data_IF_076048719838
#
_entry.id   IF_076048719838
#
_cell.length_a   1.000
_cell.length_b   1.000
_cell.length_c   1.000
_cell.angle_alpha   90.00
_cell.angle_beta   90.00
_cell.angle_gamma   90.00
#
_symmetry.space_group_name_H-M   'P 1'
#
loop_
_entity.id
_entity.type
_entity.pdbx_description
1 polymer ?
#
# COMPACT_ATOMS: atom_id res chain seq x y z
N UNK A 1 49.41 5.98 65.45
CA UNK A 1 50.34 5.45 64.63
C UNK A 1 50.27 5.58 63.26
N UNK A 2 50.52 6.80 62.39
CA UNK A 2 50.95 7.01 61.14
C UNK A 2 51.54 6.24 60.33
N UNK A 3 51.15 5.49 58.86
CA UNK A 3 51.63 5.25 57.71
C UNK A 3 51.06 5.87 56.80
N UNK A 4 51.36 6.85 55.94
CA UNK A 4 51.24 7.11 54.42
C UNK A 4 51.54 5.98 53.29
N UNK A 5 50.45 5.79 52.68
CA UNK A 5 50.92 5.23 51.27
C UNK A 5 50.26 6.00 50.32
N UNK A 6 51.03 6.44 49.39
CA UNK A 6 51.04 7.13 48.40
C UNK A 6 49.47 7.15 47.20
N UNK A 7 49.04 7.92 46.41
CA UNK A 7 47.94 7.81 45.41
C UNK A 7 49.44 7.66 44.22
N UNK A 8 48.73 6.54 43.46
CA UNK A 8 49.39 6.45 42.44
C UNK A 8 48.46 5.89 41.45
N UNK A 9 48.27 7.32 40.55
CA UNK A 9 47.84 7.85 39.82
C UNK A 9 47.70 6.62 38.79
N UNK A 10 47.36 5.63 37.94
CA UNK A 10 47.38 4.61 37.29
C UNK A 10 46.26 5.28 36.25
N UNK A 11 46.64 6.46 34.83
CA UNK A 11 46.20 6.63 34.00
C UNK A 11 45.77 5.37 32.86
N UNK A 12 45.24 4.70 32.90
CA UNK A 12 44.88 3.46 31.92
C UNK A 12 43.90 3.97 30.86
N UNK A 13 45.21 3.68 29.56
CA UNK A 13 44.77 4.66 28.35
C UNK A 13 44.02 3.01 27.87
N UNK A 14 42.48 3.66 27.82
CA UNK A 14 41.38 2.41 26.83
C UNK A 14 42.22 3.23 25.50
N UNK A 15 42.62 2.23 24.89
CA UNK A 15 42.60 2.12 23.24
C UNK A 15 41.62 1.26 23.06
N UNK A 16 40.73 1.74 22.48
CA UNK A 16 39.43 1.27 21.96
C UNK A 16 40.26 0.78 20.80
N UNK A 17 40.23 -0.64 20.75
CA UNK A 17 40.79 -1.31 19.78
C UNK A 17 39.55 -1.83 18.97
N UNK A 18 38.90 -0.63 18.24
CA UNK A 18 37.76 -1.39 17.22
C UNK A 18 37.79 -3.09 16.17
N UNK A 19 37.77 -3.89 16.90
CA UNK A 19 37.96 -5.19 15.78
C UNK A 19 36.77 -4.99 14.99
N UNK A 20 36.70 -4.80 14.14
CA UNK A 20 35.96 -4.88 12.78
C UNK A 20 36.09 -6.35 12.62
N UNK A 21 35.32 -7.05 13.28
CA UNK A 21 35.30 -8.95 13.31
C UNK A 21 34.39 -8.77 11.73
N UNK A 22 34.81 -8.38 10.73
CA UNK A 22 34.47 -9.46 9.22
C UNK A 22 34.20 -10.58 9.62
N UNK A 23 32.40 -10.85 9.90
CA UNK A 23 32.04 -12.01 10.06
C UNK A 23 31.88 -12.35 8.78
N UNK A 24 32.73 -13.27 8.48
CA UNK A 24 32.53 -14.02 7.10
C UNK A 24 32.49 -15.10 7.23
N UNK A 25 30.75 -14.66 6.74
CA UNK A 25 29.80 -15.83 6.87
C UNK A 25 30.53 -16.83 5.53
N UNK A 26 31.00 -17.30 5.68
CA UNK A 26 30.93 -18.24 4.22
C UNK A 26 30.04 -19.15 3.88
N UNK A 27 29.25 -18.56 3.39
CA UNK A 27 28.21 -19.58 2.95
C UNK A 27 28.76 -20.71 2.15
N UNK A 28 28.66 -22.10 2.34
CA UNK A 28 28.88 -22.96 1.59
C UNK A 28 28.26 -23.29 0.34
N UNK A 29 29.11 -22.79 -0.50
CA UNK A 29 28.73 -22.62 -2.45
C UNK A 29 27.79 -23.67 -2.89
N UNK A 30 27.06 -22.69 -2.99
CA UNK A 30 26.23 -23.61 -4.14
C UNK A 30 26.49 -22.75 -5.20
N UNK A 31 27.29 -22.94 -6.19
CA UNK A 31 27.71 -21.45 -6.70
C UNK A 31 26.96 -21.88 -8.54
N UNK A 32 26.04 -22.96 -8.21
CA UNK A 32 25.20 -23.10 -9.61
C UNK A 32 24.28 -22.24 -9.33
N UNK A 33 23.44 -22.40 -7.78
CA UNK A 33 22.38 -21.50 -7.27
C UNK A 33 22.52 -20.45 -7.81
N UNK A 34 23.09 -19.72 -6.92
CA UNK A 34 23.62 -18.01 -6.89
C UNK A 34 23.78 -17.52 -8.68
N UNK A 35 24.44 -17.83 -8.74
CA UNK A 35 24.62 -18.08 -10.49
C UNK A 35 23.54 -18.06 -11.47
N UNK A 36 22.21 -18.81 -10.95
CA UNK A 36 21.04 -18.87 -11.72
C UNK A 36 20.15 -18.06 -11.23
N UNK A 37 20.12 -17.49 -9.88
CA UNK A 37 19.56 -16.62 -9.20
C UNK A 37 19.93 -14.89 -9.89
N UNK A 38 21.26 -14.81 -9.90
CA UNK A 38 21.52 -13.95 -10.44
C UNK A 38 21.20 -13.36 -12.18
N UNK A 39 21.47 -14.48 -12.59
CA UNK A 39 20.85 -14.41 -13.91
C UNK A 39 19.07 -14.18 -14.18
N UNK A 40 18.73 -14.55 -13.29
CA UNK A 40 16.88 -14.81 -13.26
C UNK A 40 16.99 -13.18 -12.78
N UNK A 41 17.54 -12.66 -12.06
CA UNK A 41 17.21 -11.28 -11.61
C UNK A 41 17.79 -9.95 -12.93
N UNK A 42 18.39 -10.75 -13.44
CA UNK A 42 18.87 -9.86 -15.20
C UNK A 42 17.91 -9.82 -16.06
N UNK A 43 17.77 -11.08 -16.10
CA UNK A 43 16.63 -11.29 -17.03
C UNK A 43 15.11 -10.77 -17.08
N UNK A 44 14.97 -10.91 -15.23
CA UNK A 44 13.28 -10.18 -14.92
C UNK A 44 13.90 -8.55 -15.23
N UNK A 45 14.67 -8.22 -15.11
CA UNK A 45 15.11 -6.45 -15.31
C UNK A 45 14.80 -6.06 -16.52
N UNK A 46 15.39 -7.20 -17.31
CA UNK A 46 15.27 -7.07 -18.77
C UNK A 46 13.53 -7.32 -19.27
N UNK A 47 12.97 -8.10 -18.59
CA UNK A 47 11.03 -8.37 -18.99
C UNK A 47 10.62 -7.35 -18.26
N UNK A 48 11.21 -6.55 -17.24
CA UNK A 48 10.73 -4.86 -17.01
C UNK A 48 10.58 -4.37 -17.93
N UNK A 49 11.43 -3.98 -18.96
CA UNK A 49 12.08 -2.94 -19.70
C UNK A 49 12.99 -2.28 -19.12
N UNK A 50 14.22 -2.31 -19.85
CA UNK A 50 14.72 -1.33 -19.01
C UNK A 50 14.52 0.45 -18.48
N UNK A 51 13.49 0.59 -18.12
CA UNK A 51 13.08 1.82 -18.43
C UNK A 51 13.39 2.61 -16.97
N UNK A 52 14.40 3.35 -17.30
CA UNK A 52 14.77 4.20 -15.90
C UNK A 52 12.97 4.94 -15.14
N UNK A 53 12.64 4.88 -16.10
CA UNK A 53 11.25 6.12 -15.85
C UNK A 53 10.06 5.72 -16.10
N UNK A 54 9.00 4.43 -15.36
CA UNK A 54 7.91 3.75 -15.94
C UNK A 54 7.25 5.07 -16.37
N UNK A 55 6.82 4.41 -17.52
CA UNK A 55 5.29 5.60 -17.78
C UNK A 55 3.84 5.41 -17.04
N UNK A 56 3.59 4.50 -16.27
CA UNK A 56 2.61 4.00 -15.22
C UNK A 56 3.34 3.22 -14.41
N UNK A 57 2.43 3.33 -13.15
CA UNK A 57 2.85 3.14 -11.80
C UNK A 57 1.26 2.29 -11.52
N UNK A 58 1.03 0.79 -11.00
CA UNK A 58 0.06 0.21 -10.08
C UNK A 58 0.67 -0.34 -8.85
N UNK A 59 0.06 0.61 -7.78
CA UNK A 59 0.79 -0.29 -6.36
C UNK A 59 -0.44 -0.94 -6.34
N UNK A 60 -0.20 -2.23 -5.77
CA UNK A 60 -1.27 -3.06 -5.20
C UNK A 60 -0.76 -3.40 -3.63
N UNK A 61 -1.50 -2.85 -2.87
CA UNK A 61 -1.88 -3.54 -1.33
C UNK A 61 -2.42 -4.57 -1.37
N UNK A 62 -1.80 -5.59 -0.37
CA UNK A 62 -2.41 -6.67 0.06
C UNK A 62 -2.98 -6.25 1.66
N UNK A 63 -4.28 -5.47 1.66
CA UNK A 63 -4.15 -5.27 3.34
C UNK A 63 -4.70 -6.06 4.48
N UNK A 64 -3.30 -6.08 5.73
CA UNK A 64 -3.55 -6.98 6.26
C UNK A 64 -2.62 -8.25 5.93
N UNK A 65 -1.99 -8.72 4.72
CA UNK A 65 -1.40 -9.54 3.84
C UNK A 65 -0.44 -9.75 4.81
N UNK A 66 -0.12 -9.91 5.74
CA UNK A 66 1.41 -10.27 6.86
C UNK A 66 1.86 -11.51 5.87
N UNK A 67 3.33 -11.73 6.15
CA UNK A 67 4.01 -13.22 6.02
C UNK A 67 3.23 -14.45 6.03
N UNK A 68 2.37 -14.24 7.10
CA UNK A 68 1.77 -15.39 7.44
C UNK A 68 0.57 -16.37 6.57
N UNK A 69 -0.23 -15.23 5.90
CA UNK A 69 -1.43 -15.43 4.99
C UNK A 69 -0.63 -16.12 3.86
N UNK A 70 0.43 -15.34 3.14
CA UNK A 70 1.26 -15.70 2.26
C UNK A 70 1.86 -17.30 2.47
N UNK A 71 2.27 -17.73 3.55
CA UNK A 71 2.70 -18.26 4.07
C UNK A 71 1.38 -19.80 4.20
N UNK A 72 0.44 -19.36 4.55
CA UNK A 72 -0.87 -20.60 4.50
C UNK A 72 -1.53 -20.82 2.77
N UNK A 73 -1.19 -19.62 2.18
CA UNK A 73 -1.45 -19.85 1.05
C UNK A 73 -0.34 -20.60 -0.26
N UNK A 74 0.75 -20.77 0.68
CA UNK A 74 1.29 -21.74 0.04
C UNK A 74 1.54 -22.58 0.30
N UNK A 75 1.23 -23.13 1.39
CA UNK A 75 0.63 -24.76 2.08
C UNK A 75 -0.61 -25.16 0.99
N UNK A 76 -1.75 -23.77 0.68
CA UNK A 76 -2.83 -24.05 0.50
C UNK A 76 -2.84 -24.79 -0.92
N UNK A 77 -1.96 -24.21 -1.35
CA UNK A 77 -1.75 -24.36 -3.09
C UNK A 77 -0.48 -25.26 -3.10
N UNK A 78 -0.13 -26.04 -2.53
CA UNK A 78 0.89 -26.87 -2.42
C UNK A 78 -0.05 -28.63 -2.32
N UNK A 79 0.77 -29.64 -2.85
CA UNK A 79 -0.14 -30.68 -3.40
C UNK A 79 0.81 -31.98 -1.97
N UNK A 80 0.18 -32.28 -1.29
CA UNK A 80 0.57 -33.01 0.10
C UNK A 80 1.38 -34.10 -0.92
N UNK A 81 3.06 -34.52 -0.23
CA UNK A 81 3.90 -35.06 -1.00
C UNK A 81 4.65 -35.06 -1.46
N UNK A 82 4.41 -33.43 -2.33
CA UNK A 82 5.42 -32.68 -3.35
C UNK A 82 6.70 -32.55 -2.78
N UNK A 83 7.93 -33.06 -3.41
CA UNK A 83 8.92 -33.11 -3.09
C UNK A 83 9.70 -31.74 -2.87
N UNK A 84 8.66 -30.40 -3.61
CA UNK A 84 9.30 -29.31 -3.51
C UNK A 84 8.06 -28.28 -2.82
N UNK A 85 7.94 -27.21 -2.68
CA UNK A 85 6.60 -26.14 -2.06
C UNK A 85 6.57 -25.56 -4.11
N UNK A 86 5.30 -25.44 -3.93
CA UNK A 86 4.95 -25.00 -5.02
C UNK A 86 5.11 -23.38 -5.38
N UNK A 87 5.90 -22.87 -5.79
CA UNK A 87 6.31 -21.27 -5.72
C UNK A 87 4.59 -20.35 -5.72
N UNK A 88 4.14 -19.26 -5.11
CA UNK A 88 3.84 -18.30 -5.77
C UNK A 88 3.97 -16.92 -6.57
N UNK A 89 2.75 -16.47 -6.96
CA UNK A 89 3.33 -15.44 -7.95
C UNK A 89 4.19 -14.12 -7.29
N UNK A 90 3.78 -13.93 -6.14
CA UNK A 90 4.63 -13.17 -5.18
C UNK A 90 6.21 -13.87 -4.77
N UNK A 91 6.48 -15.05 -4.56
CA UNK A 91 7.81 -15.51 -4.67
C UNK A 91 8.77 -15.14 -5.57
N UNK A 92 8.15 -15.35 -6.98
CA UNK A 92 9.06 -15.05 -8.26
C UNK A 92 9.42 -13.50 -8.12
N UNK A 93 8.45 -12.37 -7.33
CA UNK A 93 9.07 -11.00 -7.22
C UNK A 93 9.29 -10.34 -5.99
N UNK A 94 9.88 -11.58 -4.79
CA UNK A 94 9.97 -11.34 -3.46
C UNK A 94 11.42 -10.06 -3.74
N UNK A 95 11.65 -9.03 -3.29
CA UNK A 95 12.67 -8.47 -2.73
C UNK A 95 13.00 -7.71 -1.83
N UNK A 96 12.04 -8.21 -0.93
CA UNK A 96 12.19 -8.11 0.57
C UNK A 96 10.95 -7.64 1.71
N UNK A 97 11.60 -7.51 2.52
CA UNK A 97 10.27 -6.61 3.86
C UNK A 97 10.42 -5.59 4.19
N UNK A 98 9.40 -4.63 4.62
CA UNK A 98 8.97 -3.63 5.12
C UNK A 98 8.60 -3.25 6.88
N UNK A 99 8.59 -2.30 7.38
CA UNK A 99 8.22 -2.87 8.50
C UNK A 99 7.04 -1.48 8.73
N UNK A 100 6.16 -2.04 9.14
CA UNK A 100 4.64 -0.81 9.19
C UNK A 100 4.06 -0.89 10.25
N UNK A 101 4.83 -0.58 11.35
CA UNK A 101 4.83 0.40 12.27
C UNK A 101 4.88 1.67 12.74
N UNK A 102 3.50 1.92 12.95
CA UNK A 102 2.91 3.13 13.26
C UNK A 102 3.81 4.46 14.49
N UNK A 103 3.42 5.45 13.61
CA UNK A 103 4.31 6.32 14.86
C UNK A 103 2.90 6.93 16.06
N UNK A 104 2.44 5.83 16.75
CA UNK A 104 1.08 5.86 17.33
C UNK A 104 2.19 6.06 19.17
N UNK A 105 1.55 6.99 19.97
CA UNK A 105 2.36 6.78 21.26
C UNK A 105 1.36 5.87 22.26
N UNK A 106 0.45 4.45 21.84
CA UNK A 106 -0.60 4.12 22.28
C UNK A 106 -0.67 2.75 21.98
N UNK A 107 -0.08 2.68 20.75
CA UNK A 107 -0.44 0.97 20.24
C UNK A 107 0.76 0.44 19.48
N UNK A 108 1.48 -0.41 19.51
CA UNK A 108 2.73 -0.89 19.09
C UNK A 108 2.18 -1.44 17.29
N UNK A 109 0.66 -1.74 17.22
CA UNK A 109 0.54 -2.31 16.26
C UNK A 109 -0.10 -1.41 14.94
N UNK A 110 0.19 -1.28 13.66
CA UNK A 110 -0.13 -0.51 13.02
C UNK A 110 -1.65 -0.71 12.35
N UNK A 111 -2.73 0.63 11.75
CA UNK A 111 -3.88 -0.23 11.55
C UNK A 111 -3.15 0.32 10.25
N UNK A 112 -4.29 0.49 9.07
CA UNK A 112 -4.24 0.63 7.32
C UNK A 112 -4.39 1.82 7.10
N UNK A 113 -4.75 2.60 8.38
CA UNK A 113 -4.66 4.27 7.75
C UNK A 113 -3.07 4.95 8.24
N UNK A 114 -2.50 4.33 9.31
CA UNK A 114 -1.41 4.51 9.59
C UNK A 114 -0.53 4.00 8.32
N UNK A 115 -0.69 2.48 7.92
CA UNK A 115 0.30 2.46 7.12
C UNK A 115 0.26 2.72 5.73
N UNK A 116 -1.01 2.85 5.19
CA UNK A 116 -0.93 3.29 4.14
C UNK A 116 -1.16 4.59 3.74
N UNK A 117 -1.21 5.81 4.62
CA UNK A 117 -0.31 6.78 5.17
C UNK A 117 1.33 6.86 4.79
N UNK A 118 1.67 6.33 5.52
CA UNK A 118 3.10 6.05 5.04
C UNK A 118 3.72 5.40 3.55
N UNK A 119 2.84 4.29 3.24
CA UNK A 119 2.80 4.01 1.80
C UNK A 119 2.79 5.45 0.83
N UNK A 120 1.95 6.15 1.10
CA UNK A 120 1.16 6.95 -0.14
C UNK A 120 2.34 8.51 0.54
N UNK A 121 2.75 8.96 1.72
CA UNK A 121 3.43 10.02 1.60
C UNK A 121 4.82 9.92 1.82
N UNK A 122 4.99 8.59 2.20
CA UNK A 122 6.70 8.57 3.31
C UNK A 122 6.45 8.80 4.46
N UNK A 123 5.65 9.55 5.14
CA UNK A 123 5.82 9.38 6.53
C UNK A 123 4.99 8.59 7.63
N UNK A 124 5.24 8.37 8.43
CA UNK A 124 4.59 7.72 9.56
C UNK A 124 3.95 8.67 10.52
N UNK A 125 2.98 7.82 10.60
CA UNK A 125 1.78 8.75 11.62
C UNK A 125 1.03 7.98 12.65
N UNK A 126 0.13 8.56 13.28
CA UNK A 126 -0.50 7.77 14.16
C UNK A 126 -1.49 6.68 13.78
N UNK A 127 -2.68 5.90 14.37
CA UNK A 127 -3.23 4.70 13.82
C UNK A 127 -4.52 5.42 13.40
N UNK A 128 -5.59 5.30 12.60
CA UNK A 128 -6.22 5.88 12.15
C UNK A 128 -6.55 7.50 11.45
N UNK A 129 -4.98 7.69 11.14
CA UNK A 129 -4.69 9.29 10.49
C UNK A 129 -4.93 9.14 9.12
N UNK A 130 -5.26 9.83 8.08
CA UNK A 130 -5.54 9.62 7.06
C UNK A 130 -4.89 10.76 5.89
N UNK A 131 -3.70 10.45 5.70
CA UNK A 131 -2.23 11.48 5.14
C UNK A 131 -2.77 13.01 6.05
N UNK A 132 -2.31 12.64 7.17
CA UNK A 132 -1.92 13.69 8.14
C UNK A 132 -0.69 13.19 8.64
N UNK A 133 0.25 13.94 9.45
CA UNK A 133 1.36 14.03 10.22
C UNK A 133 0.76 14.12 11.82
N UNK A 134 1.70 13.54 12.60
CA UNK A 134 1.03 13.64 13.97
C UNK A 134 0.39 14.57 15.10
N UNK A 135 0.45 16.19 14.04
CA UNK A 135 0.11 16.89 14.77
C UNK A 135 -0.94 17.67 13.38
N UNK A 136 -1.42 16.50 12.77
CA UNK A 136 -2.67 16.41 11.67
C UNK A 136 -2.84 17.48 10.91
N UNK A 137 -1.51 18.10 10.61
CA UNK A 137 -1.72 18.85 9.15
C UNK A 137 -1.38 17.57 8.19
N UNK A 138 -1.99 17.84 7.15
CA UNK A 138 -1.86 17.49 5.91
C UNK A 138 -0.61 17.18 5.34
N UNK A 139 -0.32 16.35 4.77
CA UNK A 139 1.08 15.27 3.69
C UNK A 139 0.65 14.88 2.69
N UNK A 140 1.27 15.53 1.69
CA UNK A 140 0.76 15.72 0.34
C UNK A 140 1.23 14.17 -0.46
N UNK A 141 0.12 13.50 -0.86
CA UNK A 141 0.47 12.26 -1.36
C UNK A 141 0.81 11.85 -2.20
N UNK A 142 1.53 10.78 -3.03
CA UNK A 142 2.18 10.23 -4.22
C UNK A 142 1.16 10.54 -5.31
N UNK A 143 -0.17 9.98 -5.19
CA UNK A 143 -1.10 10.07 -6.27
C UNK A 143 -1.31 11.70 -6.39
N UNK A 144 -1.51 12.71 -5.50
CA UNK A 144 -1.46 14.11 -5.62
C UNK A 144 -0.44 14.48 -6.51
N UNK A 145 1.03 13.92 -6.03
CA UNK A 145 2.09 14.83 -6.22
C UNK A 145 2.18 14.04 -8.47
N UNK A 146 1.27 12.40 -8.44
CA UNK A 146 1.61 12.45 -9.80
C UNK A 146 0.38 13.43 -10.23
N UNK A 147 -0.65 13.63 -10.27
CA UNK A 147 -1.84 14.43 -10.58
C UNK A 147 -1.46 15.61 -10.88
N UNK A 148 -0.78 16.62 -10.44
CA UNK A 148 0.30 18.01 -10.41
C UNK A 148 0.65 17.80 -11.66
N UNK A 149 1.67 16.58 -11.47
CA UNK A 149 2.30 16.28 -13.09
C UNK A 149 0.99 15.59 -14.71
N UNK A 150 0.46 15.99 -14.60
CA UNK A 150 -1.03 16.05 -15.49
C UNK A 150 -0.94 14.21 -15.70
N UNK A 151 -0.65 13.52 -14.93
CA UNK A 151 -0.93 11.80 -15.08
C UNK A 151 -2.42 11.47 -14.64
N UNK A 152 -2.74 10.39 -15.33
CA UNK A 152 -3.82 9.95 -15.15
C UNK A 152 -3.92 9.17 -13.70
N UNK A 153 -5.10 8.82 -12.85
CA UNK A 153 -5.01 8.54 -10.97
C UNK A 153 -6.15 7.79 -10.82
N UNK A 154 -5.93 6.57 -10.38
CA UNK A 154 -6.88 5.70 -9.70
C UNK A 154 -6.92 5.05 -8.36
N UNK A 155 -7.87 5.01 -8.08
CA UNK A 155 -8.43 4.18 -6.67
C UNK A 155 -9.14 2.93 -7.21
N UNK A 156 -9.17 1.58 -7.01
CA UNK A 156 -9.38 0.44 -6.79
C UNK A 156 -9.02 -0.48 -5.79
N UNK A 157 -10.62 -0.54 -5.04
CA UNK A 157 -10.52 -1.52 -3.86
C UNK A 157 -11.85 -2.25 -3.71
N UNK A 158 -11.41 -3.60 -3.39
CA UNK A 158 -12.84 -4.04 -2.57
C UNK A 158 -13.40 -4.33 -1.04
N UNK A 159 -13.07 -3.14 -0.61
CA UNK A 159 -13.48 -2.48 0.31
C UNK A 159 -13.99 -1.18 0.29
N UNK A 160 -14.48 -0.25 0.80
CA UNK A 160 -15.49 0.97 0.66
C UNK A 160 -14.55 2.32 0.12
N UNK A 161 -14.88 2.86 -0.65
CA UNK A 161 -13.64 3.73 -1.25
C UNK A 161 -13.34 4.65 -0.64
N UNK A 162 -14.29 4.80 0.87
CA UNK A 162 -14.04 6.02 1.79
C UNK A 162 -12.88 5.30 3.18
N UNK A 163 -12.79 3.66 2.32
CA UNK A 163 -12.44 3.36 3.66
C UNK A 163 -10.45 3.41 3.94
N UNK A 164 -9.76 3.13 4.42
CA UNK A 164 -8.23 3.90 5.24
C UNK A 164 -7.45 3.69 4.12
N UNK A 165 -7.57 2.53 3.24
CA UNK A 165 -5.92 1.92 2.41
C UNK A 165 -6.34 2.87 1.21
N UNK A 166 -7.51 2.78 0.36
CA UNK A 166 -7.91 3.77 -0.70
C UNK A 166 -7.78 5.36 -0.14
N UNK A 167 -8.61 5.63 0.88
CA UNK A 167 -8.28 7.27 1.41
C UNK A 167 -6.86 7.58 0.86
N UNK A 168 -6.02 6.88 1.76
CA UNK A 168 -4.91 7.68 1.76
C UNK A 168 -4.24 8.49 0.57
N UNK A 169 -4.67 7.94 -0.27
CA UNK A 169 -3.68 8.54 -1.68
C UNK A 169 -4.48 9.94 -1.69
N UNK A 170 -6.26 10.73 -1.83
CA UNK A 170 -6.46 11.21 -2.08
C UNK A 170 -7.44 12.51 -0.74
N UNK A 171 -7.19 11.87 0.29
CA UNK A 171 -7.63 12.65 1.24
C UNK A 171 -6.84 13.08 2.83
N UNK A 172 -7.59 13.98 3.16
CA UNK A 172 -6.54 13.66 4.51
C UNK A 172 -7.55 14.66 5.69
N UNK A 173 -7.64 13.67 6.95
CA UNK A 173 -8.22 13.69 7.96
C UNK A 173 -7.57 13.06 8.40
N UNK A 174 -8.11 13.30 9.99
CA UNK A 174 -7.19 12.94 11.38
C UNK A 174 -7.92 12.00 12.21
N UNK A 175 -9.26 11.52 11.59
CA UNK A 175 -9.93 10.03 11.82
C UNK A 175 -10.02 9.19 10.43
N UNK A 176 -10.25 7.92 10.36
CA UNK A 176 -10.76 6.63 8.94
C UNK A 176 -12.09 6.73 9.36
N UNK A 177 -12.77 7.53 10.64
CA UNK A 177 -13.69 7.28 10.53
C UNK A 177 -14.85 8.44 10.13
N UNK A 178 -14.27 8.94 9.81
CA UNK A 178 -14.60 10.07 8.75
C UNK A 178 -14.71 10.25 7.18
N UNK A 179 -15.53 9.18 7.12
CA UNK A 179 -16.03 8.45 5.65
C UNK A 179 -16.62 9.87 4.99
N UNK A 180 -17.49 10.14 5.62
CA UNK A 180 -18.40 11.40 5.03
C UNK A 180 -17.68 12.28 4.26
N UNK A 181 -16.68 12.65 5.39
CA UNK A 181 -15.37 14.30 4.74
C UNK A 181 -14.83 13.63 4.03
N UNK A 182 -13.79 12.22 4.20
CA UNK A 182 -13.28 11.66 3.04
C UNK A 182 -13.74 11.58 1.69
N UNK A 183 -15.34 11.25 1.38
CA UNK A 183 -16.21 11.01 0.12
C UNK A 183 -16.23 12.58 -0.19
N UNK A 184 -16.33 13.26 0.28
CA UNK A 184 -16.55 14.89 0.26
C UNK A 184 -15.04 15.86 -0.46
N UNK A 185 -13.84 15.53 0.40
CA UNK A 185 -12.52 15.60 -0.23
C UNK A 185 -12.36 15.40 -1.22
N UNK A 186 -12.80 13.47 -1.79
CA UNK A 186 -12.85 12.98 -3.51
C UNK A 186 -13.67 14.04 -3.84
N UNK A 187 -14.64 14.81 -3.93
CA UNK A 187 -15.31 15.76 -4.78
C UNK A 187 -14.77 16.97 -4.86
N UNK A 188 -14.24 17.58 -3.30
CA UNK A 188 -13.89 19.14 -3.52
C UNK A 188 -13.13 19.45 -3.90
N UNK A 189 -11.89 18.46 -3.10
CA UNK A 189 -10.31 18.88 -3.36
C UNK A 189 -10.05 18.70 -5.10
N UNK A 190 -9.26 20.32 -5.37
CA UNK A 190 -8.79 19.85 -6.92
C UNK A 190 -7.51 20.27 -6.94
N UNK A 191 -6.72 20.05 -7.70
CA UNK A 191 -5.77 19.69 -8.67
C UNK A 191 -5.24 20.57 -9.72
N UNK A 192 -4.78 21.76 -9.63
CA UNK A 192 -4.84 22.51 -10.97
C UNK A 192 -6.37 22.42 -11.76
N UNK A 193 -7.52 22.48 -10.51
CA UNK A 193 -8.57 22.86 -11.32
C UNK A 193 -9.42 21.53 -11.39
N UNK A 194 -9.20 20.38 -11.78
CA UNK A 194 -9.16 19.07 -11.86
C UNK A 194 -9.61 18.48 -10.58
N UNK A 195 -10.51 17.26 -10.59
CA UNK A 195 -10.41 15.97 -9.90
C UNK A 195 -9.04 15.07 -9.71
N UNK A 196 -8.88 15.28 -7.89
CA UNK A 196 -7.76 14.05 -8.06
C UNK A 196 -7.37 12.75 -8.28
N UNK A 197 -9.00 12.07 -8.31
CA UNK A 197 -9.06 10.63 -8.50
C UNK A 197 -9.71 11.06 -9.94
N UNK A 198 -9.29 10.23 -11.38
CA UNK A 198 -10.19 9.94 -12.33
C UNK A 198 -10.96 8.78 -12.13
N UNK A 199 -10.31 8.07 -11.92
CA UNK A 199 -10.86 6.18 -11.88
C UNK A 199 -11.02 5.77 -10.24
N UNK A 200 -12.18 5.81 -9.40
CA UNK A 200 -12.91 5.43 -8.15
C UNK A 200 -13.80 4.09 -8.35
N UNK A 201 -13.16 3.12 -8.37
CA UNK A 201 -13.88 1.58 -8.13
C UNK A 201 -13.58 0.89 -6.78
N UNK A 202 -14.75 0.58 -6.43
CA UNK A 202 -15.35 -0.02 -4.67
C UNK A 202 -16.42 -0.50 -4.39
N UNK A 203 -16.89 -0.64 -3.20
CA UNK A 203 -17.76 -0.35 -2.42
C UNK A 203 -18.11 1.50 -2.28
N UNK A 204 -19.05 1.55 -0.79
CA UNK A 204 -19.01 2.38 0.03
C UNK A 204 -19.95 3.42 -0.65
N UNK A 205 -21.16 2.95 -1.47
CA UNK A 205 -21.85 3.73 -2.45
C UNK A 205 -22.58 4.88 -1.72
N UNK A 206 -23.00 4.24 -0.45
CA UNK A 206 -24.00 5.06 0.85
C UNK A 206 -23.08 6.28 0.85
N UNK A 207 -21.98 6.69 1.17
CA UNK A 207 -21.03 7.38 0.82
C UNK A 207 -21.46 8.56 -0.37
N UNK A 208 -21.99 8.46 -1.49
CA UNK A 208 -22.05 8.72 -2.23
C UNK A 208 -23.33 9.57 -2.24
N UNK A 209 -24.53 9.07 -2.42
CA UNK A 209 -25.46 9.10 -2.19
C UNK A 209 -26.10 10.35 -1.45
N UNK A 210 -27.29 10.19 -1.16
CA UNK A 210 -28.45 11.69 -0.88
C UNK A 210 -27.99 11.76 0.44
N UNK A 211 -27.38 11.28 0.76
CA UNK A 211 -27.26 11.73 2.42
C UNK A 211 -25.73 12.35 2.96
N UNK A 212 -25.11 12.17 1.92
CA UNK A 212 -23.79 12.53 1.64
C UNK A 212 -23.63 13.64 0.35
N UNK A 213 -24.36 14.65 0.73
CA UNK A 213 -24.93 15.72 -0.10
C UNK A 213 -25.10 15.46 -1.82
N UNK A 214 -25.61 14.09 -2.23
CA UNK A 214 -25.33 13.43 -3.55
C UNK A 214 -24.49 13.69 -4.49
N UNK A 215 -22.84 13.37 -3.99
CA UNK A 215 -21.93 13.35 -4.91
C UNK A 215 -21.17 12.75 -6.04
N UNK A 216 -22.40 11.19 -5.93
CA UNK A 216 -22.68 10.75 -7.47
C UNK A 216 -23.27 11.47 -8.78
N UNK A 217 -24.31 12.39 -7.90
CA UNK A 217 -24.32 13.28 -8.82
C UNK A 217 -23.85 14.31 -8.97
N UNK A 218 -23.59 14.89 -8.37
CA UNK A 218 -22.32 15.85 -8.69
C UNK A 218 -21.07 15.62 -9.70
N UNK A 219 -20.46 14.70 -9.19
CA UNK A 219 -19.57 13.82 -9.94
C UNK A 219 -19.94 13.53 -11.72
N UNK A 220 -21.41 13.37 -11.89
CA UNK A 220 -21.85 12.80 -13.00
C UNK A 220 -22.13 14.44 -13.51
N UNK A 221 -22.38 15.38 -12.86
CA UNK A 221 -22.57 16.71 -13.64
C UNK A 221 -20.99 17.20 -14.04
N UNK A 222 -20.42 16.92 -13.55
CA UNK A 222 -18.80 17.11 -13.78
C UNK A 222 -17.86 16.15 -14.83
N UNK A 223 -18.63 15.32 -15.33
CA UNK A 223 -18.18 14.36 -16.61
C UNK A 223 -18.21 12.96 -16.32
N UNK A 224 -18.26 12.67 -15.11
CA UNK A 224 -18.14 11.03 -14.37
C UNK A 224 -19.07 10.22 -15.30
N UNK A 225 -18.49 9.16 -16.15
CA UNK A 225 -19.32 7.99 -15.73
C UNK A 225 -20.02 7.13 -14.03
N UNK A 226 -21.41 7.34 -13.74
CA UNK A 226 -21.55 6.96 -12.27
C UNK A 226 -22.24 4.80 -12.73
N UNK A 227 -21.15 4.20 -12.20
CA UNK A 227 -21.70 2.99 -12.55
C UNK A 227 -21.74 1.72 -11.52
N UNK A 228 -22.57 1.25 -11.25
CA UNK A 228 -22.84 0.24 -10.46
C UNK A 228 -22.57 -1.55 -10.53
N UNK A 229 -22.57 -1.65 -11.94
CA UNK A 229 -22.22 -3.05 -12.13
C UNK A 229 -20.84 -3.22 -12.86
N UNK A 230 -20.64 -4.30 -13.82
CA UNK A 230 -19.63 -5.13 -14.49
C UNK A 230 -20.49 -4.38 -15.97
N UNK A 231 -21.62 -4.73 -16.13
CA UNK A 231 -22.19 -4.53 -17.36
C UNK A 231 -21.69 -2.89 -17.75
N UNK A 232 -22.14 -1.69 -16.99
CA UNK A 232 -22.36 -0.36 -17.18
C UNK A 232 -20.79 0.22 -17.15
N UNK A 233 -19.82 -0.54 -16.29
CA UNK A 233 -18.62 -0.30 -16.56
C UNK A 233 -17.79 -0.96 -17.79
N UNK A 234 -18.35 -1.87 -18.00
CA UNK A 234 -17.79 -2.35 -19.86
C UNK A 234 -17.91 -1.34 -20.55
N UNK A 235 -19.37 -0.90 -21.13
CA UNK A 235 -19.62 0.17 -21.82
C UNK A 235 -19.27 1.14 -21.41
N UNK A 236 -18.54 1.80 -20.36
CA UNK A 236 -18.53 3.13 -20.15
C UNK A 236 -16.88 3.74 -21.07
N UNK A 237 -16.97 4.97 -22.04
CA UNK A 237 -16.28 5.29 -22.56
C UNK A 237 -15.46 6.18 -21.48
N UNK A 238 -16.03 6.99 -20.61
CA UNK A 238 -15.46 7.77 -19.69
C UNK A 238 -14.00 7.58 -19.25
N UNK A 239 -13.23 8.55 -19.36
CA UNK A 239 -11.71 8.98 -18.80
C UNK A 239 -12.02 9.21 -17.47
N UNK A 240 -13.48 9.34 -17.06
CA UNK A 240 -13.37 9.49 -15.39
C UNK A 240 -14.51 8.61 -15.41
N UNK A 241 -13.99 7.95 -13.79
CA UNK A 241 -15.41 6.95 -13.87
C UNK A 241 -15.67 6.70 -12.30
N UNK A 242 -17.01 6.83 -11.63
CA UNK A 242 -17.07 6.62 -10.15
C UNK A 242 -18.27 5.31 -9.83
N UNK A 243 -17.39 4.11 -10.28
CA UNK A 243 -17.95 2.73 -9.52
C UNK A 243 -17.84 2.57 -8.34
N UNK A 244 -19.50 2.35 -7.57
CA UNK A 244 -19.78 2.00 -6.32
C UNK A 244 -20.44 0.82 -6.54
N UNK A 245 -19.87 -0.64 -6.25
CA UNK A 245 -20.60 -1.88 -6.61
C UNK A 245 -21.54 -2.13 -5.36
N UNK A 246 -20.91 -1.52 -4.48
CA UNK A 246 -21.93 -2.02 -2.70
C UNK A 246 -22.23 -0.85 -1.90
N UNK A 247 -23.22 -1.21 -1.31
CA UNK A 247 -23.51 -0.25 -0.07
C UNK A 247 -22.21 -0.26 0.88
N UNK A 248 -21.63 -1.31 1.00
CA UNK A 248 -20.29 -0.97 2.41
C UNK A 248 -19.14 -1.91 1.42
N UNK A 249 -18.65 -2.56 1.87
CA UNK A 249 -17.45 -3.56 1.44
C UNK A 249 -17.70 -4.44 0.47
N UNK A 250 -16.96 -4.58 -0.96
CA UNK A 250 -17.43 -5.54 -1.51
C UNK A 250 -17.37 -7.30 -1.04
N UNK A 251 -18.49 -7.80 -1.54
CA UNK A 251 -18.26 -9.68 -0.94
C UNK A 251 -17.27 -10.27 -1.41
N UNK A 252 -16.68 -10.76 -0.03
CA UNK A 252 -15.57 -11.99 -0.24
C UNK A 252 -15.20 -12.43 -1.36
N UNK A 253 -14.20 -12.61 -2.21
CA UNK A 253 -13.90 -13.61 -3.86
C UNK A 253 -14.35 -14.55 -3.40
N UNK A 254 -14.48 -15.35 -2.77
CA UNK A 254 -14.77 -16.86 -1.93
C UNK A 254 -16.12 -17.13 -2.60
N UNK A 255 -17.02 -15.96 -1.83
CA UNK A 255 -18.40 -15.80 -1.43
C UNK A 255 -18.85 -14.90 -2.64
N UNK A 256 -17.86 -14.37 -3.62
CA UNK A 256 -18.94 -13.11 -4.25
C UNK A 256 -19.38 -14.15 -5.59
N UNK A 257 -20.42 -13.84 -6.30
CA UNK A 257 -21.07 -13.80 -7.29
C UNK A 257 -20.01 -13.63 -8.56
N UNK A 258 -20.11 -14.43 -9.42
CA UNK A 258 -19.42 -14.70 -11.24
C UNK A 258 -19.43 -13.03 -11.75
N UNK A 259 -20.73 -12.67 -11.82
CA UNK A 259 -21.30 -11.47 -11.75
C UNK A 259 -20.27 -9.59 -11.18
N UNK A 260 -19.76 -10.17 -9.93
CA UNK A 260 -19.04 -9.37 -9.59
C UNK A 260 -17.99 -8.70 -10.17
N UNK A 261 -18.29 -6.80 -10.29
CA UNK A 261 -17.38 -6.55 -11.70
C UNK A 261 -16.01 -6.54 -11.19
N UNK A 262 -15.61 -6.28 -10.04
CA UNK A 262 -13.86 -6.72 -9.00
C UNK A 262 -13.23 -7.65 -9.41
N UNK A 263 -14.11 -9.10 -9.62
CA UNK A 263 -13.90 -10.16 -9.33
C UNK A 263 -13.56 -10.59 -10.92
N UNK A 264 -13.52 -9.58 -12.14
CA UNK A 264 -12.95 -9.90 -13.54
C UNK A 264 -11.23 -10.26 -13.54
N UNK A 265 -11.42 -11.43 -14.07
CA UNK A 265 -9.97 -12.17 -14.54
C UNK A 265 -8.73 -11.75 -14.38
N UNK A 266 -8.54 -11.95 -12.84
CA UNK A 266 -7.27 -12.02 -12.10
C UNK A 266 -6.23 -13.77 -12.95
N UNK A 267 -7.29 -14.23 -13.68
CA UNK A 267 -6.77 -15.60 -14.62
C UNK A 267 -6.45 -15.41 -15.86
N UNK A 268 -6.48 -14.47 -16.47
CA UNK A 268 -6.57 -14.03 -17.81
C UNK A 268 -5.36 -13.20 -17.84
#
# INVERSE_FOLDING_TARGET
FMNKMGKTTLASSIVAASVLSTVNVSYASGSSEQSAQTKQTQNDAIAFGNTKNPKNVIFMVGDGMGPSFNTAYRYYKNKPGAKKMTPTAFDKYLKGTNRTYSNDPKENVTDSAAGGTAFSTGHKTYNGAISVDTNKKPIKSVLEQAKEQGKSTGLVTTAELTDATPAVYAAHVDSRDKKDEIAQQFYNDKINGKHKVDVMLGGGAKYFGKENKNLAKKFKKDGYDIVSNKDELNQSQSKQVLGTFSEKDMPLQIDAPQSNPLLVDMQN
#
